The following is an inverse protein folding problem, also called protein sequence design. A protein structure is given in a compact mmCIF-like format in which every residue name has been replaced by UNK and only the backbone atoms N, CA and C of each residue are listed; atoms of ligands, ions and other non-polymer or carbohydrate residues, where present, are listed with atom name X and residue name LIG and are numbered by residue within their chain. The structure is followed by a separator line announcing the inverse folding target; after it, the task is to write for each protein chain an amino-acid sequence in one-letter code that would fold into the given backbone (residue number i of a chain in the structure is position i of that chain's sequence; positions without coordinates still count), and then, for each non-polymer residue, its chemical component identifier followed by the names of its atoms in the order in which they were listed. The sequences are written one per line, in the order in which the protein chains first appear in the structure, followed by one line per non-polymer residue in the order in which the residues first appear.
data_IF_207877668301
#
_entry.id   IF_207877668301
#
_cell.length_a   1.000
_cell.length_b   1.000
_cell.length_c   1.000
_cell.angle_alpha   90.00
_cell.angle_beta   90.00
_cell.angle_gamma   90.00
#
_symmetry.space_group_name_H-M   'P 1'
#
loop_
_entity.id
_entity.type
_entity.pdbx_description
1 polymer ?
#
# COMPACT_ATOMS: atom_id res chain seq x y z
N UNK A 1 23.93 -27.98 -2.18
CA UNK A 1 23.18 -26.90 -3.35
C UNK A 1 22.79 -25.59 -2.35
N UNK A 2 22.98 -24.35 -3.15
CA UNK A 2 22.32 -23.34 -2.49
C UNK A 2 20.97 -23.16 -2.94
N UNK A 3 19.63 -22.84 -3.06
CA UNK A 3 18.73 -22.88 -2.92
C UNK A 3 19.27 -21.27 -3.47
N UNK A 4 18.39 -20.87 -5.38
CA UNK A 4 18.52 -19.21 -5.65
C UNK A 4 17.46 -19.00 -5.22
N UNK A 5 17.78 -17.71 -4.43
CA UNK A 5 16.98 -16.38 -3.11
C UNK A 5 15.63 -16.61 -3.88
N UNK A 6 15.48 -16.30 -5.61
CA UNK A 6 14.46 -15.85 -5.75
C UNK A 6 13.58 -16.99 -6.15
N UNK A 7 14.22 -18.31 -5.84
CA UNK A 7 12.64 -19.34 -5.51
C UNK A 7 12.52 -19.51 -4.22
N UNK A 8 13.00 -19.48 -3.13
CA UNK A 8 12.98 -19.43 -1.41
C UNK A 8 11.88 -18.01 -2.12
N UNK A 9 11.97 -16.69 -2.26
CA UNK A 9 10.83 -16.27 -2.37
C UNK A 9 9.46 -16.01 -3.21
N UNK A 10 9.72 -16.90 -4.20
CA UNK A 10 8.94 -17.30 -5.21
C UNK A 10 7.80 -18.27 -4.14
N UNK A 11 7.84 -19.03 -3.18
CA UNK A 11 7.11 -20.07 -2.43
C UNK A 11 6.81 -19.41 -1.48
N UNK A 12 7.76 -18.04 -0.77
CA UNK A 12 7.14 -17.13 0.50
C UNK A 12 5.85 -16.70 -0.07
N UNK A 13 6.17 -15.76 -1.61
CA UNK A 13 4.81 -15.49 -2.06
C UNK A 13 3.58 -16.10 -2.10
N UNK A 14 3.91 -17.67 -2.77
CA UNK A 14 2.59 -18.23 -2.69
C UNK A 14 1.66 -18.35 -1.27
N UNK A 15 2.81 -18.55 -0.45
CA UNK A 15 2.39 -18.95 1.20
C UNK A 15 1.65 -17.55 1.52
N UNK A 16 1.99 -16.24 0.99
CA UNK A 16 1.37 -15.00 1.06
C UNK A 16 0.21 -15.30 1.05
N UNK A 17 -0.56 -15.31 -0.49
CA UNK A 17 -1.88 -16.02 -1.52
C UNK A 17 -2.86 -15.96 -0.57
N UNK A 18 -2.91 -16.89 0.20
CA UNK A 18 -4.19 -17.13 1.22
C UNK A 18 -4.17 -15.89 2.06
N UNK A 19 -3.31 -15.06 2.79
CA UNK A 19 -3.25 -14.25 3.66
C UNK A 19 -3.83 -12.78 2.71
N UNK A 20 -3.56 -12.42 1.45
CA UNK A 20 -3.92 -11.65 0.72
C UNK A 20 -5.40 -11.69 0.74
N UNK A 21 -5.88 -12.90 0.82
CA UNK A 21 -7.33 -13.42 0.27
C UNK A 21 -7.99 -13.04 1.09
N UNK A 22 -7.50 -13.60 2.12
CA UNK A 22 -8.58 -13.45 4.08
C UNK A 22 -8.32 -11.66 4.43
N UNK A 23 -7.00 -11.06 3.50
CA UNK A 23 -6.58 -9.63 4.64
C UNK A 23 -8.13 -9.00 3.50
N UNK A 24 -7.72 -9.28 2.26
CA UNK A 24 -9.21 -8.64 1.10
C UNK A 24 -10.26 -9.09 1.77
N UNK A 25 -10.87 -10.03 2.10
CA UNK A 25 -12.40 -10.44 2.20
C UNK A 25 -12.63 -9.45 3.66
N UNK A 26 -11.87 -9.44 4.55
CA UNK A 26 -11.66 -8.77 5.89
C UNK A 26 -12.08 -7.33 5.47
N UNK A 27 -11.13 -6.12 4.68
CA UNK A 27 -11.15 -5.41 4.03
C UNK A 27 -12.33 -4.86 3.35
N UNK A 28 -12.64 -5.94 2.46
CA UNK A 28 -14.18 -5.37 1.73
C UNK A 28 -15.03 -5.33 2.46
N UNK A 29 -15.36 -6.62 3.78
CA UNK A 29 -16.49 -6.06 4.51
C UNK A 29 -16.40 -5.44 5.35
N UNK A 30 -15.68 -4.90 5.93
CA UNK A 30 -15.62 -3.58 6.50
C UNK A 30 -15.56 -2.55 6.15
N UNK A 31 -14.92 -2.52 4.46
CA UNK A 31 -15.47 -1.67 3.73
C UNK A 31 -16.91 -1.13 3.59
N UNK A 32 -17.37 -2.64 3.21
CA UNK A 32 -18.68 -2.43 2.59
C UNK A 32 -19.99 -2.16 4.17
N UNK A 33 -19.01 -2.32 5.47
CA UNK A 33 -19.75 -2.15 6.51
C UNK A 33 -19.73 -0.46 6.80
N UNK A 34 -18.51 0.14 6.75
CA UNK A 34 -18.41 1.59 6.72
C UNK A 34 -19.24 2.61 5.47
N UNK A 35 -19.60 1.93 4.28
CA UNK A 35 -20.47 2.42 3.69
C UNK A 35 -21.51 2.61 3.85
N UNK A 36 -22.21 1.10 4.12
CA UNK A 36 -23.63 0.91 4.02
C UNK A 36 -24.49 1.03 5.13
N UNK A 37 -23.51 0.57 6.15
CA UNK A 37 -24.23 0.58 8.10
C UNK A 37 -23.70 2.08 8.11
N UNK A 38 -22.96 2.55 8.36
CA UNK A 38 -22.11 3.78 8.85
C UNK A 38 -22.30 5.19 7.81
N UNK A 39 -22.82 4.80 6.80
CA UNK A 39 -22.59 6.37 6.04
C UNK A 39 -21.38 7.01 6.26
N UNK A 40 -20.07 6.16 5.38
CA UNK A 40 -18.79 6.82 5.46
C UNK A 40 -18.82 8.10 4.41
N UNK A 41 -19.54 8.10 3.53
CA UNK A 41 -19.61 8.74 2.37
C UNK A 41 -20.63 10.51 2.75
N UNK A 42 -21.37 10.30 4.39
CA UNK A 42 -22.36 11.66 4.90
C UNK A 42 -21.15 12.27 5.29
N UNK A 43 -19.57 12.06 5.23
CA UNK A 43 -18.50 13.03 6.62
C UNK A 43 -18.13 13.97 5.58
N UNK A 44 -18.06 15.04 5.85
CA UNK A 44 -17.08 16.21 4.66
C UNK A 44 -15.95 15.79 4.27
N UNK A 45 -15.09 14.74 5.35
CA UNK A 45 -13.65 14.50 5.20
C UNK A 45 -13.73 13.19 3.69
N UNK A 46 -14.96 12.22 3.26
CA UNK A 46 -15.06 11.34 2.13
C UNK A 46 -15.10 12.62 1.17
N UNK A 47 -15.65 13.49 1.01
CA UNK A 47 -15.93 14.39 -0.42
C UNK A 47 -14.49 15.40 -0.16
N UNK A 48 -14.30 15.70 0.51
CA UNK A 48 -12.91 16.73 0.24
C UNK A 48 -11.90 15.93 -0.63
N UNK A 49 -11.38 14.64 0.62
CA UNK A 49 -10.84 13.39 0.03
C UNK A 49 -11.07 13.31 -1.42
N UNK A 50 -12.69 12.60 -1.65
CA UNK A 50 -12.49 12.37 -2.92
C UNK A 50 -12.59 13.13 -4.26
N UNK A 51 -12.87 14.80 -3.72
CA UNK A 51 -12.79 15.66 -4.44
C UNK A 51 -11.08 15.97 -5.30
N UNK A 52 -10.14 16.18 -3.95
CA UNK A 52 -8.71 16.07 -4.30
C UNK A 52 -8.22 14.65 -5.44
N UNK A 53 -8.58 13.16 -5.21
CA UNK A 53 -8.45 12.27 -5.66
C UNK A 53 -9.31 12.31 -7.21
N UNK A 54 -10.30 12.78 -7.23
CA UNK A 54 -10.71 12.99 -8.64
C UNK A 54 -10.17 14.20 -9.66
N UNK A 55 -9.70 15.49 -8.86
CA UNK A 55 -9.08 16.45 -9.39
C UNK A 55 -7.71 16.03 -9.59
N UNK A 56 -7.16 15.04 -9.31
CA UNK A 56 -5.63 14.58 -9.54
C UNK A 56 -5.96 13.57 -10.82
N UNK A 57 -7.13 12.51 -10.60
CA UNK A 57 -7.25 11.90 -11.50
C UNK A 57 -7.69 12.19 -13.46
N UNK A 58 -8.05 13.75 -13.13
CA UNK A 58 -8.82 14.53 -14.55
C UNK A 58 -7.58 14.92 -14.76
N UNK A 59 -6.28 15.18 -13.54
CA UNK A 59 -5.23 16.01 -14.17
C UNK A 59 -3.72 14.68 -14.77
N UNK A 60 -4.03 13.51 -14.05
CA UNK A 60 -2.95 12.75 -14.85
C UNK A 60 -3.58 11.85 -15.85
N UNK A 61 -4.68 12.10 -16.42
CA UNK A 61 -5.30 11.77 -17.57
C UNK A 61 -5.16 12.94 -18.80
N UNK A 62 -5.69 14.03 -18.57
CA UNK A 62 -5.49 15.12 -19.04
C UNK A 62 -4.37 16.13 -19.34
N UNK A 63 -3.47 15.87 -18.31
CA UNK A 63 -2.29 16.71 -18.37
C UNK A 63 -1.03 16.45 -18.73
N UNK A 64 0.06 16.40 -19.03
CA UNK A 64 1.59 16.10 -19.03
C UNK A 64 1.77 15.47 -17.63
N UNK A 65 2.18 14.20 -17.25
CA UNK A 65 2.51 13.48 -16.14
C UNK A 65 3.40 14.31 -15.23
N UNK A 66 3.43 14.86 -14.18
CA UNK A 66 4.80 15.13 -13.14
C UNK A 66 5.54 13.88 -13.05
N UNK A 67 6.25 13.52 -13.97
CA UNK A 67 7.38 12.53 -13.97
C UNK A 67 8.35 12.72 -13.08
N UNK A 68 9.14 14.24 -13.03
CA UNK A 68 10.44 14.52 -11.86
C UNK A 68 9.42 14.37 -10.62
N UNK A 69 8.44 15.29 -10.53
CA UNK A 69 8.03 14.97 -9.13
C UNK A 69 7.72 13.64 -8.48
N UNK A 70 7.05 12.85 -9.32
CA UNK A 70 7.03 10.86 -9.13
C UNK A 70 8.53 10.32 -8.68
N UNK A 71 9.45 10.65 -9.54
CA UNK A 71 11.14 10.10 -9.94
C UNK A 71 11.72 10.53 -8.45
N UNK A 72 11.04 11.80 -8.18
CA UNK A 72 11.77 12.58 -7.06
C UNK A 72 11.51 11.78 -5.75
N UNK A 73 10.52 11.40 -5.37
CA UNK A 73 9.60 10.97 -4.15
C UNK A 73 9.64 9.54 -4.32
N UNK A 74 9.68 8.86 -5.13
CA UNK A 74 10.03 7.21 -5.63
C UNK A 74 11.87 7.40 -4.59
N UNK A 75 12.80 7.71 -5.08
CA UNK A 75 14.16 7.90 -5.09
C UNK A 75 14.34 8.40 -3.68
N UNK A 76 13.33 9.70 -3.39
CA UNK A 76 14.04 9.88 -1.95
C UNK A 76 12.83 8.79 -0.57
N UNK A 77 12.09 8.21 -1.21
CA UNK A 77 11.26 6.88 -0.46
C UNK A 77 12.65 5.93 -0.26
N UNK A 78 12.96 5.65 -1.01
CA UNK A 78 14.16 4.27 -1.12
C UNK A 78 15.23 5.05 0.01
N UNK A 79 16.01 6.54 0.07
CA UNK A 79 16.78 7.20 0.59
C UNK A 79 15.83 6.92 1.90
N UNK A 80 14.92 7.31 2.03
CA UNK A 80 14.32 7.43 3.39
C UNK A 80 14.91 5.70 4.23
N UNK A 81 14.17 4.90 3.80
CA UNK A 81 14.19 3.19 3.86
C UNK A 81 16.34 2.98 4.06
N UNK A 82 16.37 3.86 3.39
CA UNK A 82 18.13 3.03 3.69
C UNK A 82 18.93 4.00 4.89
N UNK A 83 18.08 4.78 5.52
CA UNK A 83 18.16 5.65 6.82
C UNK A 83 17.57 5.61 8.04
N UNK A 84 16.69 5.11 7.75
CA UNK A 84 15.80 4.33 8.81
C UNK A 84 16.11 2.53 8.81
N UNK A 85 16.90 2.17 7.97
CA UNK A 85 17.80 0.70 8.07
C UNK A 85 18.79 0.85 8.23
N UNK A 86 19.23 2.00 9.44
CA UNK A 86 20.93 2.38 9.11
C UNK A 86 22.02 2.16 8.44
N UNK A 87 21.95 2.12 6.43
CA UNK A 87 22.07 2.52 5.49
C UNK A 87 22.79 4.06 5.70
N UNK A 88 23.44 4.18 4.63
CA UNK A 88 24.07 5.54 4.26
C UNK A 88 23.94 5.47 2.73
N UNK A 89 23.41 6.96 1.93
CA UNK A 89 23.25 7.09 0.52
C UNK A 89 24.43 8.28 0.49
N UNK A 90 25.26 7.87 -0.81
CA UNK A 90 26.10 8.60 -0.99
C UNK A 90 26.08 9.20 -2.63
N UNK A 91 25.22 8.83 -3.35
CA UNK A 91 24.53 9.76 -4.47
C UNK A 91 23.24 9.80 -4.44
N UNK A 92 22.38 10.51 -4.91
CA UNK A 92 21.15 10.86 -5.24
C UNK A 92 20.66 11.67 -6.46
N UNK A 93 19.77 11.10 -7.73
CA UNK A 93 19.87 11.75 -8.87
C UNK A 93 18.75 11.57 -9.21
N UNK A 94 18.14 12.45 -9.53
CA UNK A 94 16.85 12.75 -10.51
C UNK A 94 16.73 13.31 -11.86
N UNK A 95 15.76 12.58 -12.74
CA UNK A 95 16.02 13.22 -14.08
C UNK A 95 14.72 12.82 -14.60
N UNK A 96 14.06 13.14 -15.86
CA UNK A 96 12.92 13.24 -16.56
C UNK A 96 12.71 11.60 -16.97
N UNK A 97 13.98 10.85 -17.20
CA UNK A 97 14.05 9.73 -18.08
C UNK A 97 14.42 8.21 -16.55
N UNK A 98 14.37 8.76 -15.53
CA UNK A 98 14.20 8.33 -14.20
C UNK A 98 15.71 8.56 -13.25
N UNK A 99 15.47 8.47 -12.02
CA UNK A 99 16.35 8.59 -11.29
C UNK A 99 17.18 7.23 -10.65
N UNK A 100 18.40 7.54 -10.00
CA UNK A 100 18.65 6.44 -9.13
C UNK A 100 19.56 7.03 -7.51
N UNK A 101 19.38 6.12 -6.53
CA UNK A 101 20.61 6.03 -5.60
C UNK A 101 21.63 5.57 -5.67
N UNK A 102 22.90 5.59 -4.99
CA UNK A 102 24.25 5.10 -4.47
C UNK A 102 23.96 4.83 -3.01
N UNK A 103 23.75 3.14 -2.60
CA UNK A 103 23.89 2.99 -1.17
C UNK A 103 24.71 2.07 -1.00
N UNK A 104 24.81 1.89 0.45
CA UNK A 104 25.66 0.71 0.83
C UNK A 104 24.79 -0.23 2.00
N UNK A 105 23.75 -0.27 1.64
CA UNK A 105 22.69 -0.95 1.99
C UNK A 105 21.32 -1.00 0.80
N UNK A 106 21.26 -2.35 0.79
CA UNK A 106 19.66 -2.94 0.22
C UNK A 106 18.99 -4.39 0.37
N UNK A 107 17.59 -4.05 0.31
CA UNK A 107 16.94 -5.29 0.43
C UNK A 107 15.23 -4.98 0.06
N UNK A 108 14.81 -6.07 -0.06
CA UNK A 108 13.47 -5.58 -0.62
C UNK A 108 12.54 -4.89 0.46
N UNK A 109 12.42 -4.60 1.19
CA UNK A 109 11.54 -3.11 1.82
C UNK A 109 12.19 -1.96 1.49
N UNK A 110 13.87 -1.92 1.29
CA UNK A 110 14.12 -0.78 0.67
C UNK A 110 13.83 -0.60 -1.06
N UNK A 111 13.83 -1.76 -1.39
CA UNK A 111 13.38 -1.97 -2.89
C UNK A 111 12.24 -1.85 -3.78
N UNK A 112 11.06 -2.13 -2.28
CA UNK A 112 9.71 -1.96 -2.75
C UNK A 112 8.89 -0.86 -1.88
N UNK A 113 9.80 0.01 -1.29
CA UNK A 113 9.33 0.97 -0.08
C UNK A 113 8.37 1.59 -1.30
N UNK A 114 9.04 2.62 -2.32
CA UNK A 114 8.13 3.24 -3.46
C UNK A 114 6.92 3.09 -3.77
N UNK A 115 6.57 1.57 -3.75
CA UNK A 115 6.01 1.49 -4.26
C UNK A 115 4.69 1.04 -3.38
N UNK A 116 4.55 1.14 -1.79
CA UNK A 116 3.60 1.26 -1.29
C UNK A 116 3.59 2.21 -0.12
N UNK A 117 4.61 3.24 0.30
CA UNK A 117 4.94 4.04 1.18
C UNK A 117 4.15 5.48 0.38
N UNK A 118 3.24 5.94 0.81
CA UNK A 118 2.85 6.81 0.03
C UNK A 118 3.36 8.66 0.69
N UNK A 119 4.65 8.82 0.47
CA UNK A 119 5.40 9.85 0.60
C UNK A 119 4.84 10.96 0.67
N UNK A 120 4.21 11.86 -0.48
CA UNK A 120 3.44 12.82 -0.12
C UNK A 120 2.38 12.48 0.95
N UNK A 121 1.41 12.14 0.97
CA UNK A 121 0.67 11.94 1.69
C UNK A 121 1.12 12.04 2.91
N UNK A 122 2.41 11.33 3.82
CA UNK A 122 2.30 11.31 5.24
C UNK A 122 3.13 12.79 5.19
N UNK A 123 4.21 13.39 4.30
CA UNK A 123 4.70 14.49 4.24
C UNK A 123 3.40 15.81 4.78
N UNK A 124 2.48 15.48 3.82
CA UNK A 124 1.28 16.41 4.15
C UNK A 124 0.11 16.58 5.02
N UNK A 125 0.20 15.18 5.79
CA UNK A 125 -0.53 15.23 7.14
C UNK A 125 1.16 15.48 8.25
N UNK A 126 2.17 14.94 8.14
CA UNK A 126 3.57 15.60 9.11
C UNK A 126 3.64 17.24 9.18
N UNK A 127 3.43 17.89 7.94
CA UNK A 127 3.52 19.40 8.18
C UNK A 127 2.03 19.88 8.46
N UNK A 128 0.72 19.24 8.55
CA UNK A 128 -0.02 19.48 9.10
C UNK A 128 -0.02 19.61 10.85
N UNK A 129 0.82 18.75 11.12
CA UNK A 129 0.87 18.15 11.90
C UNK A 129 1.82 19.62 13.17
N UNK A 130 3.11 19.44 12.20
CA UNK A 130 3.83 20.16 12.65
C UNK A 130 3.44 21.80 12.95
N UNK A 131 2.95 22.63 12.08
CA UNK A 131 1.97 23.90 11.64
C UNK A 131 1.01 23.48 12.95
N UNK A 132 -0.03 22.76 13.31
CA UNK A 132 -0.84 22.60 14.51
C UNK A 132 0.23 23.03 15.80
N UNK A 133 1.27 22.71 15.95
CA UNK A 133 1.72 23.09 17.39
C UNK A 133 1.98 25.04 17.17
N UNK A 134 2.26 25.62 16.25
CA UNK A 134 2.58 26.95 16.01
C UNK A 134 1.13 28.20 15.59
N UNK A 135 0.09 27.07 14.75
CA UNK A 135 -0.89 28.38 14.28
C UNK A 135 -2.40 27.07 14.38
N UNK A 136 -3.47 27.75 14.66
CA UNK A 136 -4.15 27.05 13.99
C UNK A 136 -5.18 26.64 13.02
N UNK A 137 -4.67 25.67 13.04
CA UNK A 137 -4.93 24.55 11.21
C UNK A 137 -6.45 24.04 11.15
N UNK A 138 -7.26 24.42 12.54
CA UNK A 138 -8.54 23.46 12.51
C UNK A 138 -9.13 24.18 10.90
N UNK A 139 -9.05 25.46 10.46
CA UNK A 139 -9.76 26.23 9.41
C UNK A 139 -9.76 25.23 7.77
N UNK A 140 -8.54 24.67 8.28
CA UNK A 140 -7.70 24.04 6.78
C UNK A 140 -7.94 22.27 6.69
N UNK A 141 -8.76 21.51 7.83
CA UNK A 141 -8.81 20.37 7.61
C UNK A 141 -9.23 19.57 6.40
N UNK A 142 -10.51 20.52 5.70
CA UNK A 142 -11.19 19.86 4.07
C UNK A 142 -9.76 20.20 3.26
N UNK A 143 -8.96 21.22 3.36
CA UNK A 143 -7.61 21.54 2.43
C UNK A 143 -7.11 19.74 2.92
N UNK A 144 -6.14 19.66 4.23
CA UNK A 144 -5.62 18.33 4.23
C UNK A 144 -6.25 17.50 3.49
N UNK A 145 -8.06 17.27 3.85
CA UNK A 145 -8.67 15.89 3.30
C UNK A 145 -8.34 15.83 1.65
N UNK A 146 -8.36 16.98 0.72
CA UNK A 146 -8.91 16.70 -0.52
C UNK A 146 -7.14 16.34 -0.52
N UNK A 147 -5.89 17.24 0.07
CA UNK A 147 -4.32 16.80 -0.54
C UNK A 147 -4.51 15.48 -0.33
N UNK A 148 -4.37 15.07 0.80
CA UNK A 148 -4.43 13.76 1.19
C UNK A 148 -4.94 12.78 0.09
N UNK A 149 -6.50 13.03 -0.40
CA UNK A 149 -6.81 12.31 -1.70
C UNK A 149 -6.07 12.60 -3.25
N UNK A 150 -5.94 14.31 -3.47
CA UNK A 150 -4.63 13.68 -4.32
C UNK A 150 -3.29 13.86 -4.69
N UNK A 151 -2.90 13.09 -3.24
CA UNK A 151 -1.73 12.78 -3.18
C UNK A 151 -1.51 11.28 -2.94
N UNK A 152 -2.91 10.68 -2.25
CA UNK A 152 -2.87 9.05 -2.46
C UNK A 152 -3.31 8.46 -4.10
N UNK A 153 -4.17 9.02 -5.06
CA UNK A 153 -4.22 9.02 -6.28
C UNK A 153 -3.44 9.29 -7.09
N UNK A 154 -2.18 10.47 -6.87
CA UNK A 154 -0.94 10.47 -7.00
C UNK A 154 0.05 9.00 -7.32
N UNK A 155 0.14 8.32 -5.76
CA UNK A 155 0.34 7.67 -5.57
C UNK A 155 -0.05 6.34 -5.90
N UNK A 156 -1.22 5.55 -6.19
CA UNK A 156 -1.81 4.82 -6.75
C UNK A 156 -1.59 4.96 -8.78
N UNK A 157 -1.62 6.08 -9.12
CA UNK A 157 -1.65 6.05 -10.64
C UNK A 157 -0.29 5.77 -10.67
N UNK A 158 0.58 6.26 -10.19
CA UNK A 158 2.22 6.21 -10.71
C UNK A 158 2.97 4.76 -10.14
N UNK A 159 2.33 4.26 -9.10
CA UNK A 159 2.52 3.06 -8.72
C UNK A 159 2.08 1.72 -9.84
N UNK A 160 0.69 2.15 -10.33
CA UNK A 160 0.12 0.75 -11.49
C UNK A 160 1.14 1.41 -12.68
N UNK A 161 0.98 2.46 -13.25
CA UNK A 161 2.10 3.10 -14.38
C UNK A 161 3.61 2.45 -14.26
N UNK A 162 4.21 2.24 -13.60
CA UNK A 162 5.80 2.32 -13.48
C UNK A 162 5.34 0.51 -12.85
N UNK A 163 4.62 -0.09 -12.13
CA UNK A 163 4.99 -1.95 -13.01
C UNK A 163 4.79 -1.91 -13.94
N UNK A 164 3.39 -1.85 -14.88
CA UNK A 164 4.21 -1.79 -15.81
C UNK A 164 4.82 -1.45 -17.26
N UNK A 165 5.83 -0.46 -16.60
CA UNK A 165 6.99 -0.59 -17.74
C UNK A 165 8.48 -1.05 -16.86
N UNK A 166 8.22 -2.42 -16.26
CA UNK A 166 9.01 -3.21 -16.21
C UNK A 166 10.56 -2.89 -15.26
N UNK A 167 10.32 -2.44 -14.04
CA UNK A 167 11.16 -1.66 -13.08
C UNK A 167 12.01 -2.90 -12.21
N UNK A 168 13.54 -2.28 -12.57
CA UNK A 168 14.63 -3.26 -11.74
C UNK A 168 14.21 -3.69 -10.68
N UNK A 169 13.79 -2.59 -9.44
CA UNK A 169 12.90 -3.22 -8.15
C UNK A 169 12.65 -4.45 -7.96
N UNK A 170 11.00 -4.40 -9.25
CA UNK A 170 10.81 -5.77 -8.81
C UNK A 170 11.62 -6.47 -9.32
N UNK A 171 12.05 -7.02 -10.93
CA UNK A 171 12.91 -8.32 -11.14
C UNK A 171 13.73 -8.42 -10.45
N UNK A 172 14.20 -7.80 -9.60
CA UNK A 172 16.18 -8.10 -8.78
C UNK A 172 15.28 -9.07 -7.41
N UNK A 173 14.13 -8.61 -6.94
CA UNK A 173 13.86 -9.72 -5.96
C UNK A 173 12.49 -10.68 -6.30
N UNK A 174 12.22 -10.78 -7.69
CA UNK A 174 11.27 -11.63 -8.39
C UNK A 174 10.08 -10.83 -8.92
N UNK A 175 9.54 -10.51 -9.88
CA UNK A 175 8.30 -9.82 -9.92
C UNK A 175 6.92 -10.11 -9.04
N UNK A 176 6.99 -11.44 -9.22
CA UNK A 176 5.83 -12.30 -8.32
C UNK A 176 6.08 -12.22 -7.32
N UNK A 177 6.82 -12.68 -6.13
CA UNK A 177 7.06 -11.89 -4.81
C UNK A 177 7.10 -10.34 -4.73
N UNK A 178 7.61 -9.64 -5.94
CA UNK A 178 7.73 -7.93 -5.49
C UNK A 178 6.29 -7.69 -5.12
N UNK A 179 5.29 -8.14 -6.06
CA UNK A 179 3.71 -7.68 -6.50
C UNK A 179 3.26 -8.33 -5.21
N UNK A 180 3.32 -9.40 -5.13
CA UNK A 180 2.29 -9.71 -3.83
C UNK A 180 2.80 -8.98 -2.42
N UNK A 181 3.97 -8.75 -2.30
CA UNK A 181 4.27 -7.93 -1.11
C UNK A 181 3.51 -6.35 -1.25
N UNK A 182 3.91 -5.72 -2.27
CA UNK A 182 3.66 -4.39 -2.79
C UNK A 182 1.60 -4.50 -2.30
N UNK A 183 1.12 -5.72 -3.15
CA UNK A 183 -0.22 -5.51 -3.16
C UNK A 183 -0.77 -5.95 -1.43
N UNK A 184 -0.18 -6.66 -0.47
CA UNK A 184 -0.54 -6.91 0.73
C UNK A 184 -0.26 -5.58 1.38
N UNK A 185 1.12 -4.98 1.43
CA UNK A 185 1.40 -3.49 1.79
C UNK A 185 0.34 -2.49 1.64
N UNK A 186 -0.05 -1.93 0.21
CA UNK A 186 -0.78 -1.08 -0.21
C UNK A 186 -2.52 -1.82 0.78
N UNK A 187 -2.63 -2.92 0.80
CA UNK A 187 -4.23 -3.13 1.59
C UNK A 187 -3.69 -2.70 2.89
N UNK A 188 -2.69 -3.33 3.26
CA UNK A 188 -2.49 -3.22 4.81
C UNK A 188 -2.77 -1.79 5.00
N UNK A 189 -2.18 -0.54 4.63
CA UNK A 189 -2.39 0.96 4.65
C UNK A 189 -3.99 1.11 4.22
N UNK A 190 -4.42 1.18 3.38
CA UNK A 190 -5.55 0.98 3.18
C UNK A 190 -6.74 0.58 4.48
N UNK A 191 -6.51 -0.89 4.84
CA UNK A 191 -7.24 -0.86 6.28
C UNK A 191 -6.58 0.33 7.36
N UNK A 192 -5.34 0.49 7.57
CA UNK A 192 -5.50 1.35 8.53
C UNK A 192 -6.11 2.76 8.31
N UNK A 193 -5.99 3.29 6.76
CA UNK A 193 -7.07 4.37 6.29
C UNK A 193 -8.31 4.19 6.62
N UNK A 194 -9.21 3.10 6.12
CA UNK A 194 -10.31 2.92 6.79
C UNK A 194 -10.73 2.97 8.40
N UNK A 195 -9.89 2.65 8.99
CA UNK A 195 -9.96 2.35 10.55
C UNK A 195 -9.95 3.95 11.13
N UNK A 196 -9.11 4.42 10.70
CA UNK A 196 -8.60 5.93 10.64
C UNK A 196 -10.17 6.64 10.54
N UNK A 197 -10.42 6.05 9.32
CA UNK A 197 -11.73 7.33 8.42
C UNK A 197 -13.04 6.85 9.18
N UNK A 198 -13.12 5.68 9.95
CA UNK A 198 -14.46 5.11 10.47
C UNK A 198 -14.40 4.96 11.67
N UNK A 199 -14.90 6.32 12.46
CA UNK A 199 -14.61 5.99 14.08
C UNK A 199 -15.70 4.44 14.92
N UNK A 200 -16.09 4.31 14.08
CA UNK A 200 -17.40 2.77 14.02
C UNK A 200 -15.98 1.25 13.93
N UNK A 201 -14.91 1.39 13.55
CA UNK A 201 -14.18 0.44 12.86
C UNK A 201 -13.05 0.60 14.12
N UNK A 202 -12.94 -0.53 14.82
CA UNK A 202 -11.37 -0.22 15.77
C UNK A 202 -10.32 -1.41 14.95
N UNK A 203 -9.21 -0.90 15.67
CA UNK A 203 -8.04 -2.13 15.47
C UNK A 203 -8.70 -3.59 15.74
N UNK A 204 -8.80 -3.24 17.02
CA UNK A 204 -9.11 -4.44 17.75
C UNK A 204 -10.20 -5.33 17.34
N UNK A 205 -11.21 -4.25 16.56
CA UNK A 205 -12.28 -5.13 15.62
C UNK A 205 -12.37 -5.49 14.70
N UNK A 206 -11.29 -5.08 13.71
CA UNK A 206 -10.90 -5.47 12.77
C UNK A 206 -9.78 -6.78 13.06
N UNK A 207 -9.36 -6.65 13.73
CA UNK A 207 -8.49 -7.91 13.97
C UNK A 207 -9.24 -9.02 14.04
N UNK A 208 -9.99 -8.94 15.00
CA UNK A 208 -11.15 -9.90 15.57
C UNK A 208 -11.86 -10.80 14.04
N UNK A 209 -12.38 -9.50 13.19
CA UNK A 209 -12.65 -10.43 11.99
C UNK A 209 -11.36 -10.99 11.10
N UNK A 210 -10.68 -10.50 10.99
CA UNK A 210 -9.44 -11.03 10.56
C UNK A 210 -9.03 -12.38 11.33
N UNK A 211 -9.23 -12.76 12.32
CA UNK A 211 -8.92 -14.04 12.59
C UNK A 211 -9.67 -14.98 12.60
N UNK A 212 -11.32 -14.57 13.04
CA UNK A 212 -12.43 -15.10 12.56
C UNK A 212 -12.16 -15.71 11.10
N UNK A 213 -11.63 -14.70 10.25
CA UNK A 213 -11.36 -15.45 8.81
C UNK A 213 -10.59 -15.80 8.31
N UNK A 214 -9.60 -15.83 8.99
CA UNK A 214 -8.77 -16.82 9.42
C UNK A 214 -8.70 -18.37 9.37
N UNK A 215 -9.48 -18.73 10.33
CA UNK A 215 -9.84 -19.67 10.87
C UNK A 215 -10.97 -20.52 10.19
N UNK A 216 -11.62 -19.46 9.23
CA UNK A 216 -13.12 -20.24 8.41
C UNK A 216 -12.53 -20.43 7.37
N UNK A 217 -11.22 -19.93 6.78
CA UNK A 217 -10.23 -20.33 5.56
C UNK A 217 -9.85 -21.70 6.16
N UNK A 218 -8.84 -21.65 6.82
CA UNK A 218 -8.25 -23.37 7.52
C UNK A 218 -9.12 -23.93 7.62
N UNK A 219 -10.31 -24.24 8.51
CA UNK A 219 -11.73 -25.04 8.39
C UNK A 219 -12.12 -25.83 7.07
N UNK A 220 -12.07 -24.15 5.81
CA UNK A 220 -12.65 -24.93 4.68
C UNK A 220 -11.33 -25.11 4.00
N UNK A 221 -9.75 -25.08 3.97
CA UNK A 221 -8.90 -26.09 3.53
C UNK A 221 -9.07 -27.47 4.39
N UNK A 222 -9.24 -27.50 5.74
CA UNK A 222 -9.51 -28.83 5.91
C UNK A 222 -10.41 -29.27 5.62
N UNK A 223 -11.33 -29.41 4.88
CA UNK A 223 -12.29 -29.88 4.39
C UNK A 223 -11.88 -30.30 3.21
N UNK A 224 -12.19 -29.33 2.12
CA UNK A 224 -11.75 -29.64 1.30
C UNK A 224 -10.07 -30.79 0.84
N UNK A 225 -9.29 -30.90 1.90
CA UNK A 225 -8.09 -31.88 1.91
C UNK A 225 -8.57 -33.47 2.75
N UNK A 226 -10.13 -33.56 3.29
CA UNK A 226 -10.30 -34.36 3.74
C UNK A 226 -11.52 -34.99 2.26
N UNK A 227 -11.90 -34.39 1.59
CA UNK A 227 -12.85 -34.49 0.75
C UNK A 227 -11.97 -35.76 -0.40
N UNK A 228 -10.75 -34.97 -1.20
CA UNK A 228 -9.42 -35.68 -1.64
C UNK A 228 -9.41 -36.18 -1.09
N UNK A 229 -8.96 -37.36 -0.16
CA UNK A 229 -8.20 -38.60 0.78
C UNK A 229 -9.75 -39.26 0.68
N UNK A 230 -10.94 -38.82 1.05
CA UNK A 230 -12.17 -39.68 0.77
C UNK A 230 -12.38 -40.62 -0.72
N UNK A 231 -12.39 -39.32 -1.59
CA UNK A 231 -12.09 -39.65 -3.25
C UNK A 231 -11.37 -40.44 -3.48
N UNK A 232 -9.77 -40.63 -3.30
CA UNK A 232 -8.62 -41.54 -3.30
C UNK A 232 -8.97 -42.27 -3.00
N UNK A 233 -9.87 -42.49 -2.12
CA UNK A 233 -9.86 -43.84 -1.36
C UNK A 233 -11.25 -45.08 -1.55
N UNK A 234 -12.17 -44.66 -2.70
CA UNK A 234 -12.92 -44.85 -3.65
C UNK A 234 -12.52 -45.22 -4.73
N UNK A 235 -11.62 -45.60 -5.41
CA UNK A 235 -11.07 -45.84 -6.50
C UNK A 235 -10.03 -46.97 -6.47
#
# INVERSE_FOLDING_TARGET
MTVPTKWVKFILAVFFLPICAVLSQTFFTAFARATVAQRLWTGEEFWFFSLGAVLWLIAFFGLPRPVILYVFGHELTHALWVWLMGGRVSRFRVGRHGGHIITDRTNFWIALAPYFFPLYSILAIGLYGVLSLFVNVRPYGQLLYAIIGATWAFHFTFTGWMILKNQSDLSDHGTFFSLVVIYLMNLLLLTVMLILASPQITFAGFGRDLLTNLGGFAEWVGSVANEFRHGARSH
#
